data_IF_856165533445
#
_entry.id   IF_856165533445
#
_cell.length_a   1.000
_cell.length_b   1.000
_cell.length_c   1.000
_cell.angle_alpha   90.00
_cell.angle_beta   90.00
_cell.angle_gamma   90.00
#
_symmetry.space_group_name_H-M   'P 1'
#
loop_
_entity.id
_entity.type
_entity.pdbx_description
1 polymer ?
#
# COMPACT_ATOMS: atom_id res chain seq x y z
N UNK A 1 11.89 -58.49 13.64
CA UNK A 1 13.41 -57.15 13.80
C UNK A 1 13.37 -56.86 12.38
N UNK A 2 12.30 -55.80 11.77
CA UNK A 2 12.21 -55.34 10.92
C UNK A 2 11.75 -54.26 10.75
N UNK A 3 10.04 -54.30 10.96
CA UNK A 3 9.08 -53.44 10.77
C UNK A 3 8.86 -52.20 11.80
N UNK A 4 9.41 -51.83 12.42
CA UNK A 4 9.60 -50.25 13.70
C UNK A 4 10.17 -49.36 13.22
N UNK A 5 10.96 -49.67 11.89
CA UNK A 5 12.01 -48.13 11.50
C UNK A 5 11.09 -48.11 10.60
N UNK A 6 10.36 -48.34 9.44
CA UNK A 6 9.54 -47.99 8.16
C UNK A 6 8.78 -47.10 8.59
N UNK A 7 8.43 -47.03 9.53
CA UNK A 7 6.95 -45.87 10.45
C UNK A 7 7.46 -44.65 10.63
N UNK A 8 8.97 -44.68 11.10
CA UNK A 8 9.56 -43.32 11.74
C UNK A 8 10.28 -43.01 10.27
N UNK A 9 10.71 -42.85 9.67
CA UNK A 9 11.32 -42.61 8.22
C UNK A 9 10.53 -41.43 7.46
N UNK A 10 8.75 -42.00 7.52
CA UNK A 10 7.92 -41.64 6.63
C UNK A 10 7.28 -40.05 7.26
N UNK A 11 7.85 -39.85 8.05
CA UNK A 11 6.74 -38.31 8.56
C UNK A 11 7.82 -37.02 8.52
N UNK A 12 9.10 -37.40 8.21
CA UNK A 12 9.86 -36.39 7.76
C UNK A 12 9.75 -35.39 6.50
N UNK A 13 8.44 -35.59 5.77
CA UNK A 13 9.04 -35.00 4.22
C UNK A 13 8.23 -34.24 4.18
N UNK A 14 6.98 -33.99 4.35
CA UNK A 14 6.05 -32.64 3.75
C UNK A 14 5.62 -31.28 4.51
N UNK A 15 6.73 -30.58 4.66
CA UNK A 15 6.33 -28.80 5.20
C UNK A 15 7.10 -28.16 4.16
N UNK A 16 6.39 -28.70 2.63
CA UNK A 16 6.33 -26.98 2.15
C UNK A 16 6.11 -26.33 2.33
N UNK A 17 6.38 -25.85 3.18
CA UNK A 17 6.65 -23.66 3.26
C UNK A 17 6.21 -22.98 2.34
N UNK A 18 4.93 -22.62 1.80
CA UNK A 18 4.90 -21.37 1.12
C UNK A 18 5.45 -20.26 1.79
N UNK A 19 6.58 -20.19 1.14
CA UNK A 19 7.51 -18.63 0.96
C UNK A 19 5.83 -18.13 0.97
N UNK A 20 5.27 -17.34 1.75
CA UNK A 20 4.46 -15.80 1.32
C UNK A 20 5.58 -14.86 1.18
N UNK A 21 5.53 -14.54 0.31
CA UNK A 21 6.18 -12.80 -0.32
C UNK A 21 6.24 -12.39 0.82
N UNK A 22 7.36 -12.27 2.04
CA UNK A 22 7.61 -11.00 2.43
C UNK A 22 7.72 -9.56 1.73
N UNK A 23 6.04 -9.29 1.57
CA UNK A 23 6.22 -7.54 0.72
C UNK A 23 6.42 -6.73 1.60
N UNK A 24 7.70 -6.41 1.33
CA UNK A 24 7.89 -4.97 1.81
C UNK A 24 7.25 -4.18 1.03
N UNK A 25 7.07 -3.48 1.44
CA UNK A 25 5.69 -2.10 1.07
C UNK A 25 6.99 -1.48 0.46
N UNK A 26 6.69 -1.44 -1.17
CA UNK A 26 8.01 -0.44 -2.50
C UNK A 26 7.66 0.83 -2.10
N UNK A 27 8.70 1.50 -2.15
CA UNK A 27 9.22 2.72 -2.00
C UNK A 27 9.56 3.27 -2.92
N UNK A 28 9.02 4.72 -3.85
CA UNK A 28 9.33 5.10 -5.67
C UNK A 28 9.31 6.40 -5.54
N UNK A 29 10.04 6.95 -5.84
CA UNK A 29 10.08 8.34 -6.18
C UNK A 29 9.07 8.53 -7.22
N UNK A 30 8.29 9.62 -7.24
CA UNK A 30 7.18 9.72 -8.11
C UNK A 30 7.80 10.76 -9.25
N UNK A 31 8.93 11.81 -8.66
CA UNK A 31 9.14 12.51 -10.05
C UNK A 31 10.61 12.09 -10.73
N UNK A 32 10.82 10.89 -10.45
CA UNK A 32 11.57 9.75 -11.12
C UNK A 32 10.34 9.08 -12.28
N UNK A 33 9.39 8.69 -11.82
CA UNK A 33 8.53 7.82 -12.65
C UNK A 33 7.70 8.70 -13.60
N UNK A 34 6.87 7.62 -14.62
CA UNK A 34 5.89 8.70 -15.24
C UNK A 34 4.27 8.17 -14.18
N UNK A 35 3.65 8.91 -14.45
CA UNK A 35 2.31 9.17 -13.86
C UNK A 35 1.85 7.32 -14.22
N UNK A 36 1.78 6.83 -15.30
CA UNK A 36 1.58 5.22 -15.87
C UNK A 36 2.52 4.21 -14.73
N UNK A 37 3.67 4.11 -15.01
CA UNK A 37 4.75 3.45 -13.89
C UNK A 37 3.98 3.79 -12.41
N UNK A 38 3.62 4.37 -11.66
CA UNK A 38 3.27 4.79 -10.81
C UNK A 38 2.06 4.22 -10.23
N UNK A 39 1.42 3.95 -11.30
CA UNK A 39 -0.33 3.89 -10.80
C UNK A 39 0.13 1.98 -11.66
N UNK A 40 0.82 1.86 -11.94
CA UNK A 40 1.58 -0.45 -13.14
C UNK A 40 1.55 -0.60 -11.37
N UNK A 41 2.90 0.24 -10.66
CA UNK A 41 3.51 -0.25 -9.30
C UNK A 41 2.12 -0.35 -8.80
N UNK A 42 1.11 0.83 -8.03
CA UNK A 42 0.26 0.44 -7.28
C UNK A 42 -0.74 -0.72 -7.62
N UNK A 43 -1.13 -0.88 -8.87
CA UNK A 43 -1.93 -2.06 -9.30
C UNK A 43 -0.91 -3.20 -9.29
N UNK A 44 0.25 -3.40 -9.02
CA UNK A 44 0.64 -5.02 -9.11
C UNK A 44 0.68 -5.13 -7.72
N UNK A 45 1.01 -4.43 -6.55
CA UNK A 45 1.50 -4.38 -5.37
C UNK A 45 0.32 -3.86 -4.71
N UNK A 46 -0.74 -3.63 -5.12
CA UNK A 46 -1.84 -3.59 -4.07
C UNK A 46 -2.00 -2.76 -3.11
N UNK A 47 -0.57 -1.89 -2.63
CA UNK A 47 0.05 -0.39 -2.04
C UNK A 47 1.34 -0.52 -2.28
N UNK A 48 1.89 0.97 -2.00
CA UNK A 48 3.58 1.43 -2.25
C UNK A 48 2.98 3.12 -1.17
N UNK A 49 4.68 3.24 -1.08
CA UNK A 49 4.88 3.94 -0.48
C UNK A 49 5.53 5.27 -1.37
N UNK A 50 4.68 6.32 -1.44
CA UNK A 50 5.26 7.37 -2.65
C UNK A 50 5.90 7.88 -1.86
N UNK A 51 7.12 8.70 -2.69
CA UNK A 51 8.30 9.93 -2.04
C UNK A 51 7.78 10.92 -2.89
N UNK A 52 7.42 12.06 -2.33
CA UNK A 52 7.30 13.06 -3.30
C UNK A 52 7.05 14.82 -2.25
N UNK A 53 7.91 15.94 -3.19
CA UNK A 53 7.74 16.91 -2.26
C UNK A 53 6.25 17.45 -1.93
N UNK A 54 6.15 17.73 -0.31
CA UNK A 54 5.18 18.67 -0.52
C UNK A 54 4.39 19.44 -1.11
N UNK A 55 3.43 19.79 -1.63
CA UNK A 55 2.57 20.98 -2.46
C UNK A 55 2.58 22.14 -1.75
N UNK A 56 2.76 22.09 -0.36
CA UNK A 56 2.81 23.73 0.45
C UNK A 56 4.34 24.02 0.60
N UNK A 57 5.22 22.90 0.90
CA UNK A 57 6.54 23.03 1.04
C UNK A 57 7.40 22.17 0.57
N UNK A 58 8.41 22.75 -0.63
CA UNK A 58 9.07 21.96 -1.18
C UNK A 58 10.62 21.45 -0.41
N UNK A 59 10.89 22.21 0.47
CA UNK A 59 11.58 21.61 1.31
C UNK A 59 11.22 20.61 2.34
N UNK A 60 10.09 20.34 2.41
CA UNK A 60 9.34 18.85 3.01
C UNK A 60 9.19 17.94 1.76
N UNK A 61 9.75 16.68 2.35
CA UNK A 61 9.25 15.32 1.37
C UNK A 61 8.39 14.35 2.14
N UNK A 62 7.58 14.42 1.52
CA UNK A 62 6.07 13.43 1.91
C UNK A 62 6.67 11.87 1.70
N UNK A 63 6.43 10.66 2.28
CA UNK A 63 6.47 9.33 2.55
C UNK A 63 4.98 8.86 2.79
N UNK A 64 3.62 9.05 1.80
CA UNK A 64 2.76 8.48 2.32
C UNK A 64 2.44 7.40 1.64
N UNK A 65 1.72 6.65 1.90
CA UNK A 65 0.67 4.60 1.63
C UNK A 65 -0.11 5.57 0.30
N UNK A 66 0.05 5.09 -0.63
CA UNK A 66 -1.09 5.00 -1.96
C UNK A 66 -1.39 3.55 -2.32
N UNK A 67 -2.89 3.48 -2.86
CA UNK A 67 -3.24 2.06 -2.76
C UNK A 67 -4.01 2.44 -4.10
N UNK A 68 -3.74 0.65 -4.68
CA UNK A 68 -4.49 0.73 -6.09
C UNK A 68 -6.24 1.07 -6.34
N UNK A 69 -7.08 0.34 -4.60
CA UNK A 69 -7.97 0.04 -4.73
C UNK A 69 -8.56 0.35 -3.29
N UNK A 70 -9.94 -0.20 -2.99
CA UNK A 70 -10.91 -0.19 -1.58
C UNK A 70 -10.00 -1.51 -0.81
N UNK A 71 -9.69 -2.77 -1.43
CA UNK A 71 -9.16 -3.94 -1.40
C UNK A 71 -8.00 -3.72 -0.83
N UNK A 72 -7.01 -2.87 -0.79
CA UNK A 72 -6.03 -3.25 -0.12
C UNK A 72 -6.25 -1.92 1.08
N UNK A 73 -7.64 -1.07 1.45
CA UNK A 73 -6.99 -0.43 3.25
C UNK A 73 -7.72 -1.69 4.00
N UNK A 74 -7.62 -0.96 5.33
CA UNK A 74 -7.71 -1.60 5.89
C UNK A 74 -9.30 -1.58 6.74
N UNK A 75 -9.90 -2.49 7.31
CA UNK A 75 -11.46 -2.54 7.75
C UNK A 75 -11.77 -1.21 8.22
N UNK A 76 -13.02 -0.70 7.96
CA UNK A 76 -13.53 0.24 8.75
C UNK A 76 -12.31 1.86 8.01
N UNK A 77 -11.44 1.66 6.77
CA UNK A 77 -11.17 2.95 6.20
C UNK A 77 -12.02 2.24 4.48
N UNK A 78 -11.99 3.84 4.03
CA UNK A 78 -12.30 4.09 2.59
C UNK A 78 -11.25 5.01 1.87
N UNK A 79 -11.46 4.84 0.28
CA UNK A 79 -10.60 5.16 -0.50
C UNK A 79 -10.66 6.98 -0.55
N UNK A 80 -10.08 7.48 -0.41
CA UNK A 80 -10.15 8.93 -0.65
C UNK A 80 -8.95 9.43 -2.18
N UNK A 81 -9.82 10.32 -2.68
CA UNK A 81 -8.53 10.63 -3.80
C UNK A 81 -7.53 11.46 -3.83
N UNK A 82 -6.26 11.42 -4.18
CA UNK A 82 -5.30 12.38 -4.19
C UNK A 82 -4.79 12.61 -5.24
N UNK A 83 -3.39 13.14 -5.35
CA UNK A 83 -2.54 13.51 -6.74
C UNK A 83 -1.33 13.48 -6.29
N UNK A 84 -0.27 13.45 -6.76
CA UNK A 84 1.00 13.04 -6.58
C UNK A 84 2.25 13.69 -7.94
N UNK A 85 3.11 14.46 -7.62
CA UNK A 85 3.75 15.08 -9.07
C UNK A 85 4.70 14.15 -9.96
N UNK A 86 4.46 13.82 -11.19
CA UNK A 86 5.22 12.43 -11.67
C UNK A 86 6.29 13.32 -12.71
N UNK A 87 6.86 12.62 -13.41
CA UNK A 87 7.93 13.26 -14.65
C UNK A 87 7.12 13.78 -15.55
N UNK A 88 5.99 12.94 -15.85
CA UNK A 88 5.56 12.95 -17.59
C UNK A 88 4.39 14.19 -16.82
N UNK A 89 3.50 14.16 -15.41
CA UNK A 89 2.29 14.76 -14.88
C UNK A 89 2.70 15.35 -13.86
N UNK A 90 2.38 16.81 -13.70
CA UNK A 90 2.42 17.86 -12.78
C UNK A 90 0.80 16.97 -11.39
N UNK A 91 0.11 16.60 -11.81
CA UNK A 91 -1.09 15.90 -10.51
C UNK A 91 -1.37 14.47 -11.09
N UNK A 92 -0.55 13.65 -10.84
CA UNK A 92 -1.18 11.87 -11.38
C UNK A 92 -1.86 11.88 -10.14
N UNK A 93 -2.96 11.26 -10.63
CA UNK A 93 -4.36 11.18 -9.71
C UNK A 93 -4.05 9.40 -9.05
N UNK A 94 -4.04 9.23 -7.53
CA UNK A 94 -4.03 8.13 -6.93
C UNK A 94 -5.02 8.13 -6.27
N UNK A 95 -4.95 7.21 -5.00
CA UNK A 95 -6.14 7.14 -3.69
C UNK A 95 -4.92 6.69 -2.77
N UNK A 96 -6.06 6.65 -1.48
CA UNK A 96 -5.23 6.98 -0.21
C UNK A 96 -6.27 6.22 0.58
N UNK A 97 -6.05 5.72 1.59
CA UNK A 97 -7.27 4.97 2.57
C UNK A 97 -7.01 5.83 3.57
N UNK A 98 -8.66 6.62 4.03
CA UNK A 98 -8.72 7.01 5.01
C UNK A 98 -9.69 6.70 6.30
N UNK A 99 -9.71 6.96 7.50
CA UNK A 99 -10.60 6.16 8.47
C UNK A 99 -11.95 7.12 8.57
N UNK A 100 -12.90 7.05 7.90
CA UNK A 100 -13.23 8.78 8.50
C UNK A 100 -13.82 8.27 9.85
N UNK A 101 -14.00 9.71 10.46
CA UNK A 101 -14.57 10.13 11.77
C UNK A 101 -15.90 10.00 12.04
N UNK A 102 -16.26 9.23 12.82
CA UNK A 102 -18.43 9.51 13.06
C UNK A 102 -18.02 10.00 14.23
N UNK A 103 -18.07 11.37 14.61
CA UNK A 103 -18.33 12.10 15.73
C UNK A 103 -20.11 12.27 15.42
N UNK A 104 -20.85 12.71 16.71
CA UNK A 104 -21.88 12.34 17.01
C UNK A 104 -23.01 13.78 16.12
N UNK A 105 -22.47 14.69 15.52
CA UNK A 105 -22.31 16.17 14.56
C UNK A 105 -22.50 14.99 13.08
N UNK A 106 -23.81 14.42 13.02
CA UNK A 106 -24.33 13.53 11.68
C UNK A 106 -23.93 14.33 10.66
N UNK A 107 -23.57 13.53 9.33
CA UNK A 107 -23.25 13.68 7.92
C UNK A 107 -22.46 14.62 7.88
N UNK A 108 -21.38 15.12 8.61
CA UNK A 108 -20.17 15.83 7.37
C UNK A 108 -18.87 14.76 7.80
N UNK A 109 -18.81 13.96 6.39
CA UNK A 109 -17.32 12.87 6.00
C UNK A 109 -16.44 14.90 5.73
N UNK A 110 -15.71 14.53 6.86
CA UNK A 110 -14.93 16.23 6.79
C UNK A 110 -13.37 15.42 6.05
N UNK A 111 -13.40 15.48 4.96
CA UNK A 111 -12.10 14.73 4.64
C UNK A 111 -10.72 15.76 5.38
N UNK A 112 -10.38 15.06 6.57
CA UNK A 112 -9.17 15.55 6.99
C UNK A 112 -8.14 15.94 5.92
N UNK A 113 -8.09 17.03 5.41
CA UNK A 113 -7.37 17.30 3.92
C UNK A 113 -6.08 17.71 5.61
N UNK A 114 -5.00 17.14 5.55
CA UNK A 114 -3.86 17.95 5.40
C UNK A 114 -3.43 18.69 6.84
N UNK A 115 -3.63 18.53 7.97
CA UNK A 115 -3.79 19.39 9.04
C UNK A 115 -1.93 18.97 9.91
N UNK A 116 -0.79 18.64 9.06
CA UNK A 116 0.16 18.21 9.54
C UNK A 116 1.11 18.96 8.57
#
# INVERSE_FOLDING_TARGET
MKMRHALSAALALSTLVMAGQASAISRIETLGQSCGAIKQTLAREGAAILRHPSPRNSSITLYDRYVSNRGSCTFGEVTQRASVPASDTASCPVLKCYRPDYDDDIMRIRPRFGRD
#
